data_IF_262184117736
#
_entry.id   IF_262184117736
#
_cell.length_a   1.000
_cell.length_b   1.000
_cell.length_c   1.000
_cell.angle_alpha   90.00
_cell.angle_beta   90.00
_cell.angle_gamma   90.00
#
_symmetry.space_group_name_H-M   'P 1'
#
loop_
_entity.id
_entity.type
_entity.pdbx_description
1 polymer ?
#
# COMPACT_ATOMS: atom_id res chain seq x y z
N UNK A 1 17.30 -0.81 12.02
CA UNK A 1 15.91 -0.49 11.72
C UNK A 1 14.96 -1.45 11.90
N UNK A 2 13.62 -1.68 11.98
CA UNK A 2 12.63 -2.48 11.92
C UNK A 2 12.48 -2.76 10.13
N UNK A 3 11.68 -3.27 9.68
CA UNK A 3 11.51 -3.19 7.96
C UNK A 3 10.73 -2.35 7.85
N UNK A 4 9.43 -2.07 8.84
CA UNK A 4 8.21 -1.39 9.34
C UNK A 4 8.68 0.05 9.24
N UNK A 5 9.74 0.27 9.77
CA UNK A 5 10.27 1.78 10.22
C UNK A 5 11.14 2.15 8.74
N UNK A 6 11.71 1.25 7.96
CA UNK A 6 12.17 1.68 6.82
C UNK A 6 11.12 1.57 5.81
N UNK A 7 10.24 0.79 5.64
CA UNK A 7 8.62 0.52 4.62
C UNK A 7 8.32 2.25 4.83
N UNK A 8 7.77 2.42 6.16
CA UNK A 8 7.23 3.64 6.90
C UNK A 8 8.60 5.15 6.01
N UNK A 9 9.42 5.06 6.16
CA UNK A 9 10.10 6.09 5.71
C UNK A 9 10.04 5.95 4.46
N UNK A 10 10.68 5.26 3.39
CA UNK A 10 10.37 5.03 1.92
C UNK A 10 9.13 5.51 0.98
N UNK A 11 7.93 5.44 2.21
CA UNK A 11 6.73 5.35 1.80
C UNK A 11 6.88 7.35 1.42
N UNK A 12 7.28 7.76 3.58
CA UNK A 12 7.06 8.78 3.52
C UNK A 12 8.07 10.03 2.51
N UNK A 13 9.22 9.11 1.30
CA UNK A 13 9.80 9.76 0.90
C UNK A 13 9.19 9.89 -0.44
N UNK A 14 8.39 8.93 -1.08
CA UNK A 14 7.61 9.30 -2.49
C UNK A 14 6.94 10.17 -2.54
N UNK A 15 5.98 10.16 -1.26
CA UNK A 15 5.61 11.26 -0.88
C UNK A 15 6.02 12.67 -1.16
N UNK A 16 7.17 12.58 -1.05
CA UNK A 16 7.61 14.63 -1.31
C UNK A 16 8.59 14.04 -2.27
N UNK A 17 8.82 13.08 -2.98
CA UNK A 17 9.61 13.27 -4.12
C UNK A 17 9.23 14.27 -5.55
N UNK A 18 7.74 14.62 -5.24
CA UNK A 18 6.94 15.20 -6.47
C UNK A 18 7.18 14.04 -7.75
N UNK A 19 6.57 12.71 -7.50
CA UNK A 19 6.49 11.58 -8.17
C UNK A 19 5.06 11.93 -9.22
N UNK A 20 5.57 11.92 -10.13
CA UNK A 20 3.99 12.44 -10.95
C UNK A 20 4.24 11.41 -12.53
N UNK A 21 3.01 11.45 -12.52
CA UNK A 21 2.77 10.72 -13.85
C UNK A 21 2.86 11.24 -15.23
N UNK A 22 2.77 10.92 -16.16
CA UNK A 22 3.21 11.38 -17.69
C UNK A 22 1.82 11.30 -17.92
N UNK A 23 1.23 10.49 -18.12
CA UNK A 23 -0.48 10.67 -18.21
C UNK A 23 -0.91 9.17 -18.34
N UNK A 24 -2.33 9.07 -18.46
CA UNK A 24 -3.06 7.88 -17.60
C UNK A 24 -2.08 6.30 -17.54
N UNK A 25 -1.53 6.24 -16.69
CA UNK A 25 -1.09 4.25 -16.72
C UNK A 25 0.34 4.56 -17.34
N UNK A 26 0.80 5.88 -18.40
CA UNK A 26 2.14 5.57 -19.24
C UNK A 26 3.40 5.95 -18.62
N UNK A 27 3.45 5.90 -17.32
CA UNK A 27 4.39 6.02 -16.37
C UNK A 27 4.94 7.21 -16.03
N UNK A 28 5.94 7.46 -15.70
CA UNK A 28 6.64 8.66 -14.51
C UNK A 28 7.79 9.57 -15.39
N UNK A 29 7.55 10.75 -14.75
CA UNK A 29 8.59 11.72 -15.39
C UNK A 29 10.04 11.58 -14.66
N UNK A 30 9.45 10.84 -13.45
CA UNK A 30 11.09 10.36 -12.91
C UNK A 30 12.02 8.86 -13.72
N UNK A 31 12.38 9.11 -14.07
CA UNK A 31 13.45 7.81 -14.31
C UNK A 31 13.80 6.57 -13.61
N UNK A 32 14.09 6.67 -12.69
CA UNK A 32 14.83 6.10 -11.28
C UNK A 32 13.47 5.53 -11.04
N UNK A 33 12.26 6.19 -10.54
CA UNK A 33 11.03 5.48 -10.13
C UNK A 33 10.30 4.50 -11.45
N UNK A 34 10.35 5.26 -12.60
CA UNK A 34 9.97 4.41 -14.14
C UNK A 34 10.56 3.09 -13.93
N UNK A 35 11.95 3.00 -13.57
CA UNK A 35 12.63 1.87 -13.44
C UNK A 35 12.54 0.66 -12.60
N UNK A 36 12.12 1.26 -10.87
CA UNK A 36 12.26 0.91 -9.97
C UNK A 36 10.70 -0.24 -10.50
N UNK A 37 9.77 0.91 -10.67
CA UNK A 37 8.06 -0.47 -11.21
C UNK A 37 8.20 -0.96 -12.35
N UNK A 38 9.00 -0.69 -12.94
CA UNK A 38 9.11 -1.71 -13.73
C UNK A 38 9.77 -3.20 -13.50
N UNK A 39 11.02 -2.73 -12.41
CA UNK A 39 11.18 -3.94 -11.70
C UNK A 39 10.59 -4.49 -10.79
N UNK A 40 9.41 -3.92 -10.71
CA UNK A 40 8.55 -5.29 -9.68
C UNK A 40 6.98 -5.57 -10.59
N UNK A 41 7.77 -5.18 -11.92
CA UNK A 41 6.44 -5.88 -13.01
C UNK A 41 5.39 -4.84 -13.31
N UNK A 42 5.37 -3.73 -13.05
CA UNK A 42 4.59 -2.94 -13.59
C UNK A 42 4.68 -2.45 -15.01
N UNK A 43 3.62 -2.34 -15.91
CA UNK A 43 3.56 -2.37 -17.26
C UNK A 43 2.79 -0.91 -17.69
N UNK A 44 3.21 -0.05 -18.53
CA UNK A 44 2.38 0.84 -19.21
C UNK A 44 1.01 0.50 -19.57
N UNK A 45 0.11 1.00 -18.83
CA UNK A 45 -1.41 1.01 -18.55
C UNK A 45 -2.13 0.35 -17.82
N UNK A 46 -0.88 -0.12 -16.95
CA UNK A 46 -1.30 -0.87 -15.28
C UNK A 46 -2.20 0.24 -14.11
N UNK A 47 -3.23 0.06 -13.90
CA UNK A 47 -3.33 0.55 -12.51
C UNK A 47 -2.06 0.06 -11.67
N UNK A 48 -1.55 1.59 -11.33
CA UNK A 48 -0.12 1.62 -9.81
C UNK A 48 -0.60 1.13 -8.44
N UNK A 49 -1.80 1.29 -7.81
CA UNK A 49 -1.56 1.44 -6.39
C UNK A 49 -0.60 0.64 -5.41
N UNK A 50 -1.08 -0.71 -6.20
CA UNK A 50 -0.63 -1.97 -5.82
C UNK A 50 0.96 -2.11 -5.93
N UNK A 51 1.04 -1.70 -7.66
CA UNK A 51 2.77 -2.01 -7.98
C UNK A 51 3.52 -0.55 -6.81
N UNK A 52 3.25 0.19 -6.47
CA UNK A 52 3.61 1.11 -5.94
C UNK A 52 4.02 0.66 -4.13
N UNK A 53 3.09 0.11 -3.75
CA UNK A 53 3.28 -1.10 -2.41
C UNK A 53 4.25 -1.75 -2.70
N UNK A 54 4.06 -2.82 -3.41
CA UNK A 54 5.06 -3.94 -4.21
C UNK A 54 6.64 -3.18 -3.97
N UNK A 55 6.97 -2.23 -4.41
CA UNK A 55 8.14 -1.39 -4.84
C UNK A 55 8.58 -0.62 -3.50
N UNK A 56 8.16 -0.29 -2.82
CA UNK A 56 8.49 0.09 -1.02
C UNK A 56 8.69 -1.19 -0.14
N UNK A 57 7.81 -1.99 -0.50
CA UNK A 57 7.96 -3.01 0.89
C UNK A 57 9.12 -4.15 -0.01
N UNK A 58 10.00 -4.18 -1.30
CA UNK A 58 10.60 -4.65 -1.64
C UNK A 58 12.33 -3.95 -0.84
N UNK A 59 11.93 -2.95 -1.22
CA UNK A 59 12.89 -1.81 -0.45
C UNK A 59 12.84 -1.90 1.07
N UNK A 60 12.00 -1.91 1.45
CA UNK A 60 11.83 -1.93 3.47
C UNK A 60 12.21 -3.55 3.38
N UNK A 61 12.23 -4.64 2.79
CA UNK A 61 12.72 -6.23 3.08
C UNK A 61 14.04 -6.01 2.46
N UNK A 62 14.62 -5.07 1.99
CA UNK A 62 16.09 -5.24 1.29
C UNK A 62 17.22 -6.14 2.32
N UNK A 63 17.45 -5.89 3.56
CA UNK A 63 18.45 -6.34 4.79
C UNK A 63 17.43 -7.88 4.77
N UNK A 64 16.34 -8.31 4.38
CA UNK A 64 15.89 -9.44 4.88
C UNK A 64 15.03 -10.10 3.75
N UNK A 65 15.89 -10.58 3.16
CA UNK A 65 15.84 -11.60 1.58
C UNK A 65 14.83 -12.58 1.73
N UNK A 66 14.96 -13.34 2.87
CA UNK A 66 14.05 -14.17 2.39
C UNK A 66 12.53 -13.64 3.34
N UNK A 67 12.08 -12.95 3.97
CA UNK A 67 11.13 -12.45 4.04
C UNK A 67 10.46 -12.02 2.69
N UNK A 68 11.01 -11.23 2.12
CA UNK A 68 10.81 -10.45 1.45
C UNK A 68 10.58 -11.87 -0.33
N UNK A 69 11.49 -12.53 -0.01
CA UNK A 69 10.71 -13.97 -1.23
C UNK A 69 9.31 -14.46 -0.84
N UNK A 70 9.38 -14.50 1.10
CA UNK A 70 8.30 -14.86 1.46
C UNK A 70 6.85 -13.78 0.80
N UNK A 71 7.03 -12.53 1.23
CA UNK A 71 5.98 -11.28 0.83
C UNK A 71 6.05 -11.36 -0.84
N UNK A 72 7.04 -11.61 -1.65
CA UNK A 72 6.99 -11.57 -2.77
C UNK A 72 6.18 -12.38 -3.46
N UNK A 73 5.96 -13.76 -2.77
CA UNK A 73 4.79 -14.94 -3.35
C UNK A 73 3.39 -14.65 -3.33
N UNK A 74 3.32 -13.47 -2.08
CA UNK A 74 1.82 -12.59 -2.06
C UNK A 74 1.45 -11.63 -2.16
N UNK A 75 2.62 -10.92 -2.77
CA UNK A 75 2.30 -9.68 -3.45
C UNK A 75 1.66 -9.80 -4.88
N UNK A 76 0.67 -8.91 -5.11
CA UNK A 76 0.19 -9.14 -6.78
C UNK A 76 0.19 -7.47 -7.06
N UNK A 77 0.25 -7.24 -8.43
CA UNK A 77 -0.36 -5.96 -9.25
C UNK A 77 -1.94 -5.23 -9.01
N UNK A 78 -2.56 -6.53 -8.04
CA UNK A 78 -4.22 -6.41 -7.42
C UNK A 78 -4.37 -6.35 -6.13
N UNK A 79 -5.38 -4.91 -5.82
CA UNK A 79 -4.74 -4.70 -4.27
C UNK A 79 -5.64 -5.78 -3.66
N UNK A 80 -6.82 -6.32 -4.08
CA UNK A 80 -7.39 -7.50 -3.66
C UNK A 80 -6.84 -8.75 -3.96
N UNK A 81 -6.10 -9.13 -4.93
CA UNK A 81 -5.18 -10.63 -4.90
C UNK A 81 -4.51 -10.64 -3.38
N UNK A 82 -3.43 -9.07 -2.79
CA UNK A 82 -2.74 -9.18 -1.87
C UNK A 82 -3.42 -9.21 -0.64
N UNK A 83 -4.92 -8.67 -0.49
CA UNK A 83 -5.39 -8.96 0.71
C UNK A 83 -5.85 -10.37 1.07
N UNK A 84 -6.57 -11.30 -0.04
CA UNK A 84 -6.72 -12.16 -0.39
C UNK A 84 -5.76 -13.66 -0.24
N UNK A 85 -4.47 -13.15 -1.20
CA UNK A 85 -3.15 -14.02 -0.99
C UNK A 85 -2.82 -13.93 0.97
N UNK A 86 -2.75 -12.81 1.60
CA UNK A 86 -2.44 -12.61 2.65
C UNK A 86 -3.11 -13.21 3.56
N UNK A 87 -3.85 -13.17 3.68
CA UNK A 87 -5.03 -13.59 4.45
C UNK A 87 -5.14 -15.14 4.58
N UNK A 88 -4.77 -16.00 3.13
CA UNK A 88 -4.78 -17.24 3.10
C UNK A 88 -3.39 -17.54 3.80
N UNK A 89 -2.30 -17.13 3.84
CA UNK A 89 -1.08 -17.21 4.22
C UNK A 89 -1.01 -17.52 5.59
N UNK A 90 -0.92 -19.10 5.97
CA UNK A 90 -0.60 -19.16 7.32
C UNK A 90 0.47 -18.41 8.48
N UNK A 91 0.98 -18.10 8.36
CA UNK A 91 2.73 -17.08 8.46
C UNK A 91 1.98 -15.55 8.56
N UNK A 92 1.44 -15.28 7.93
CA UNK A 92 1.44 -13.61 7.62
C UNK A 92 0.09 -12.93 8.44
N UNK A 93 0.58 -12.16 9.24
CA UNK A 93 -0.46 -11.44 10.25
C UNK A 93 -1.43 -10.81 9.35
N UNK A 94 -2.84 -10.61 9.50
CA UNK A 94 -3.47 -9.24 9.11
C UNK A 94 -4.43 -9.22 10.18
N UNK A 95 -5.58 -8.39 9.71
CA UNK A 95 -6.42 -7.37 11.31
C UNK A 95 -7.05 -6.63 10.32
N UNK A 96 -8.22 -6.63 10.63
CA UNK A 96 -9.44 -5.81 10.01
C UNK A 96 -9.82 -4.52 11.24
N UNK A 97 -9.37 -4.43 12.17
CA UNK A 97 -9.17 -3.56 13.52
C UNK A 97 -7.74 -2.91 13.64
N UNK A 98 -7.06 -2.60 13.73
CA UNK A 98 -5.63 -2.85 14.40
C UNK A 98 -4.69 -1.93 13.34
N UNK A 99 -4.77 -0.36 13.04
CA UNK A 99 -3.79 -0.10 12.23
C UNK A 99 -2.40 -0.16 12.31
N UNK A 100 -1.28 -0.47 12.27
CA UNK A 100 0.19 -0.41 12.44
C UNK A 100 0.84 0.27 11.19
N UNK A 101 1.85 0.62 11.77
CA UNK A 101 2.79 1.63 11.37
C UNK A 101 3.95 0.54 10.14
N UNK A 102 4.01 0.35 8.35
CA UNK A 102 4.62 -0.30 7.42
C UNK A 102 3.28 -0.99 7.40
N UNK A 103 2.37 -1.11 7.46
CA UNK A 103 1.60 -2.21 7.66
C UNK A 103 0.85 -1.39 5.80
N UNK A 104 -0.10 -2.25 5.05
CA UNK A 104 -0.73 -2.74 3.72
C UNK A 104 -2.19 -2.20 4.13
N UNK A 105 -2.54 -0.83 4.11
CA UNK A 105 -3.95 -0.64 4.42
C UNK A 105 -4.51 -1.27 3.09
N UNK A 106 -5.42 -2.06 2.65
CA UNK A 106 -6.56 -2.21 1.61
C UNK A 106 -7.89 -1.87 1.46
N UNK A 107 -8.33 -1.33 0.71
CA UNK A 107 -9.68 -1.19 0.42
C UNK A 107 -10.26 -1.87 -0.66
N UNK A 108 -11.71 -2.16 -0.61
CA UNK A 108 -12.50 -2.72 -1.72
C UNK A 108 -13.58 -1.66 -2.21
N UNK A 109 -13.73 -1.51 -3.52
CA UNK A 109 -14.82 -1.41 -4.08
C UNK A 109 -16.12 -2.00 -3.95
N UNK A 110 -17.20 -1.43 -3.36
CA UNK A 110 -18.35 -1.79 -3.18
C UNK A 110 -18.24 -3.35 -2.78
N UNK A 111 -19.15 -4.29 -3.34
CA UNK A 111 -18.87 -5.73 -3.50
C UNK A 111 -17.47 -6.24 -4.17
N UNK A 112 -17.03 -5.83 -4.65
CA UNK A 112 -16.06 -6.02 -6.10
C UNK A 112 -15.29 -6.70 -5.57
N UNK A 113 -14.90 -7.93 -6.01
CA UNK A 113 -13.72 -9.21 -5.35
C UNK A 113 -12.57 -8.53 -6.04
N UNK A 114 -12.80 -7.64 -7.55
CA UNK A 114 -11.19 -7.39 -7.84
C UNK A 114 -11.03 -6.11 -8.13
N UNK A 115 -11.67 -5.14 -7.39
CA UNK A 115 -11.51 -3.59 -7.45
C UNK A 115 -11.39 -2.61 -6.35
N UNK A 116 -10.19 -2.19 -6.38
CA UNK A 116 -9.98 -1.44 -4.62
C UNK A 116 -8.78 -0.49 -4.91
N UNK A 117 -8.37 -0.42 -3.98
CA UNK A 117 -7.01 0.31 -3.52
C UNK A 117 -6.29 -0.31 -2.28
N UNK A 118 -5.17 0.29 -2.30
CA UNK A 118 -3.93 0.13 -1.52
C UNK A 118 -3.26 1.28 -0.49
N UNK A 119 -2.68 1.42 0.43
CA UNK A 119 -1.91 2.24 0.65
C UNK A 119 -1.01 1.61 1.87
N UNK A 120 0.65 2.34 2.38
CA UNK A 120 1.56 2.04 2.95
C UNK A 120 0.65 2.81 4.40
N UNK A 121 0.04 2.55 5.99
CA UNK A 121 0.40 2.69 6.75
C UNK A 121 1.29 3.80 7.59
N UNK A 122 1.65 4.86 7.55
CA UNK A 122 2.25 5.92 8.06
C UNK A 122 2.52 6.94 9.04
N UNK A 123 1.00 6.75 9.70
CA UNK A 123 0.53 7.34 11.11
C UNK A 123 -0.30 6.40 11.51
N UNK A 124 -0.76 6.65 12.68
CA UNK A 124 -1.77 6.28 13.64
C UNK A 124 -2.21 7.08 14.45
N UNK A 125 -3.64 6.91 14.81
CA UNK A 125 -4.32 8.13 15.89
C UNK A 125 -5.18 7.69 15.83
N UNK A 126 -5.39 6.88 17.15
CA UNK A 126 -6.78 6.34 17.60
C UNK A 126 -7.55 5.47 16.59
N UNK A 127 -8.82 5.88 15.93
CA UNK A 127 -9.31 5.39 15.28
C UNK A 127 -9.04 5.86 13.70
N UNK A 128 -8.43 6.85 13.35
CA UNK A 128 -7.53 7.36 12.49
C UNK A 128 -6.22 7.02 11.74
N UNK A 129 -5.75 7.12 10.46
CA UNK A 129 -4.93 6.79 10.10
C UNK A 129 -4.17 7.06 8.88
N UNK A 130 -3.35 7.28 8.42
CA UNK A 130 -2.78 8.25 7.66
C UNK A 130 -1.39 6.54 6.39
N UNK A 131 -2.24 6.89 5.43
CA UNK A 131 -1.43 6.13 4.42
C UNK A 131 -0.61 6.85 3.20
N UNK A 132 0.39 6.56 2.77
CA UNK A 132 0.81 6.92 1.62
C UNK A 132 0.53 5.62 0.66
N UNK A 133 -0.27 6.45 -0.50
CA UNK A 133 -0.34 5.65 -1.68
C UNK A 133 -0.24 6.19 -2.95
N UNK A 134 -0.07 5.36 -4.09
CA UNK A 134 0.37 5.52 -5.12
C UNK A 134 -1.21 5.32 -6.25
N UNK A 135 -0.91 5.71 -7.13
CA UNK A 135 -2.18 5.96 -8.22
C UNK A 135 -3.34 6.59 -7.21
N UNK A 136 -3.24 7.78 -6.92
CA UNK A 136 -3.90 8.78 -6.21
C UNK A 136 -4.08 10.23 -6.67
N UNK A 137 -4.44 11.45 -6.11
CA UNK A 137 -4.54 12.39 -5.80
C UNK A 137 -4.15 12.95 -4.75
N UNK A 138 -3.64 13.82 -4.74
CA UNK A 138 -2.80 14.89 -3.86
C UNK A 138 -3.83 16.18 -2.92
N UNK A 139 -4.28 15.59 -1.47
CA UNK A 139 -5.64 16.31 -1.02
C UNK A 139 -5.03 17.71 -0.98
N UNK A 140 -3.68 18.15 -0.76
CA UNK A 140 -3.20 19.76 -1.08
C UNK A 140 -3.35 20.28 -2.45
N UNK A 141 -3.88 19.19 -3.94
CA UNK A 141 -4.16 19.64 -4.89
C UNK A 141 -4.99 19.27 -5.39
N UNK A 142 -6.43 19.75 -5.01
CA UNK A 142 -7.73 18.72 -5.25
C UNK A 142 -8.21 19.16 -7.11
N UNK A 143 -7.42 20.18 -7.26
CA UNK A 143 -7.62 19.64 -8.74
C UNK A 143 -6.76 18.82 -9.90
N UNK A 144 -5.67 17.92 -9.66
CA UNK A 144 -5.30 17.40 -10.39
C UNK A 144 -6.12 15.58 -9.97
N UNK A 145 -5.94 14.92 -10.96
CA UNK A 145 -6.75 13.73 -11.44
C UNK A 145 -6.64 12.64 -10.60
N UNK A 146 -7.34 11.95 -10.21
CA UNK A 146 -7.01 10.73 -9.12
C UNK A 146 -5.96 10.03 -10.56
N UNK A 147 -5.22 9.09 -10.20
CA UNK A 147 -3.68 8.32 -10.13
C UNK A 147 -2.57 9.26 -11.22
N UNK A 148 -2.53 10.43 -10.83
CA UNK A 148 -1.41 11.25 -10.92
C UNK A 148 -0.06 11.03 -9.99
N UNK A 149 -0.57 11.09 -8.52
CA UNK A 149 1.29 11.08 -7.89
C UNK A 149 0.71 9.72 -6.99
N UNK A 150 1.91 9.66 -6.28
CA UNK A 150 2.45 9.23 -4.59
C UNK A 150 1.84 10.32 -3.47
N UNK A 151 0.85 10.35 -2.84
CA UNK A 151 0.40 11.01 -1.54
C UNK A 151 -0.64 10.58 -0.36
N UNK A 152 -0.15 11.40 0.35
CA UNK A 152 -1.03 11.11 2.06
C UNK A 152 -1.99 11.53 2.05
N UNK A 153 -3.42 9.97 2.46
CA UNK A 153 -3.98 10.08 2.78
C UNK A 153 -4.79 9.82 4.39
N UNK A 154 -5.75 10.38 4.95
CA UNK A 154 -6.19 10.13 6.36
C UNK A 154 -7.52 9.47 6.04
N UNK A 155 -7.49 8.26 6.73
CA UNK A 155 -8.50 7.64 7.03
C UNK A 155 -9.30 7.58 8.17
N UNK A 156 -10.37 6.72 8.07
CA UNK A 156 -11.07 6.43 9.37
C UNK A 156 -11.22 5.02 9.53
N UNK A 157 -11.34 4.28 10.85
CA UNK A 157 -12.06 3.20 11.05
C UNK A 157 -13.43 2.79 11.59
N UNK A 158 -13.95 2.34 11.25
CA UNK A 158 -15.50 1.68 11.64
C UNK A 158 -16.36 2.11 10.67
N UNK A 159 -15.93 3.06 9.65
CA UNK A 159 -17.30 3.32 8.95
C UNK A 159 -18.39 2.74 8.19
N UNK A 160 -19.41 3.03 7.82
CA UNK A 160 -20.08 2.14 7.29
C UNK A 160 -20.41 1.59 6.03
N UNK A 161 -20.71 0.62 5.35
CA UNK A 161 -20.05 0.33 4.09
C UNK A 161 -21.26 1.00 3.09
N UNK A 162 -20.13 1.25 1.65
CA UNK A 162 -20.59 2.24 0.72
C UNK A 162 -20.47 1.33 -0.67
N UNK A 163 -21.68 1.08 -0.89
CA UNK A 163 -22.18 0.12 -2.87
C UNK A 163 -21.16 0.97 -3.14
N UNK A 164 -20.88 2.51 -3.44
CA UNK A 164 -20.19 2.88 -4.56
C UNK A 164 -19.11 3.85 -4.30
N UNK A 165 -18.38 2.93 -3.52
CA UNK A 165 -17.16 3.58 -2.87
C UNK A 165 -15.91 2.65 -2.14
N UNK A 166 -14.97 3.30 -1.79
CA UNK A 166 -13.71 2.34 -1.27
C UNK A 166 -14.36 2.23 0.49
N UNK A 167 -14.37 0.35 0.60
CA UNK A 167 -14.47 0.37 2.02
C UNK A 167 -13.14 -0.52 2.39
N UNK A 168 -12.82 -0.23 4.02
CA UNK A 168 -11.45 -0.84 4.21
C UNK A 168 -12.30 -2.35 4.28
N UNK A 169 -11.26 -2.92 4.18
CA UNK A 169 -11.33 -4.54 4.07
C UNK A 169 -10.16 -4.84 5.21
N UNK A 170 -8.77 -4.80 4.82
CA UNK A 170 -7.69 -5.09 6.08
C UNK A 170 -6.55 -4.51 6.05
N UNK A 171 -5.87 -4.60 7.16
CA UNK A 171 -4.46 -4.66 7.06
C UNK A 171 -3.55 -5.83 7.17
N UNK A 172 -2.53 -5.88 5.92
CA UNK A 172 -1.59 -6.73 5.86
C UNK A 172 -0.33 -5.96 6.85
N UNK A 173 -0.17 -6.56 7.70
CA UNK A 173 1.03 -6.67 8.70
C UNK A 173 2.65 -6.49 8.07
N UNK A 174 3.48 -5.44 8.39
CA UNK A 174 4.92 -6.05 8.29
C UNK A 174 5.42 -7.17 9.14
N UNK A 175 6.07 -8.36 9.08
CA UNK A 175 5.86 -9.46 9.32
C UNK A 175 6.28 -9.42 10.87
N UNK A 176 7.64 -8.27 11.32
CA UNK A 176 8.04 -7.84 12.41
C UNK A 176 7.28 -7.12 13.36
N UNK A 177 6.41 -6.42 12.47
CA UNK A 177 5.00 -5.38 13.23
C UNK A 177 4.50 -6.15 14.36
N UNK A 178 4.43 -7.83 13.95
CA UNK A 178 3.26 -8.64 14.92
C UNK A 178 4.48 -9.14 15.35
N UNK A 179 4.06 -8.78 17.12
CA UNK A 179 4.53 -9.83 17.88
C UNK A 179 3.32 -10.32 18.77
N UNK A 180 3.49 -11.90 18.43
CA UNK A 180 2.72 -13.37 18.50
C UNK A 180 2.15 -13.24 20.00
N UNK A 181 3.34 -12.70 21.07
CA UNK A 181 3.03 -12.65 22.35
C UNK A 181 2.78 -11.45 22.85
N UNK A 182 0.85 -11.36 22.52
CA UNK A 182 0.17 -10.70 23.11
C UNK A 182 -1.22 -11.32 23.37
N UNK A 183 -1.26 -13.05 23.89
CA UNK A 183 -2.54 -14.06 24.05
C UNK A 183 -2.52 -13.37 25.60
N UNK A 184 -2.92 -12.42 26.53
CA UNK A 184 -3.18 -12.81 27.66
C UNK A 184 -4.05 -13.58 28.15
#
# INVERSE_FOLDING_TARGET
MAAADQIVQIANTYSTENITEIQVNAGWTDKQYQADMVSIGWEPGDEWCAASIKLTWKKGYADNPAVWAHALRLLSLNSQQIATNFHADPVWPTSTHIPKLGAIAVWQQGDSLTQGHCGIVVAVNGNQFTTVEGNTSSPSQPSIRNGWTVAAHTHTLGLPHIVNGLNFDRFVYAIESYDPLVVA
#
